data_IF_478706680091
#
_entry.id   IF_478706680091
#
_cell.length_a   1.000
_cell.length_b   1.000
_cell.length_c   1.000
_cell.angle_alpha   90.00
_cell.angle_beta   90.00
_cell.angle_gamma   90.00
#
_symmetry.space_group_name_H-M   'P 1'
#
loop_
_entity.id
_entity.type
_entity.pdbx_description
1 polymer ?
#
# COMPACT_ATOMS: atom_id res chain seq x y z
N UNK A 1 -10.86 4.75 -18.85
CA UNK A 1 -10.03 3.72 -19.00
C UNK A 1 -9.94 3.49 -20.76
N UNK A 2 -8.61 3.90 -21.66
CA UNK A 2 -8.34 3.74 -22.72
C UNK A 2 -8.01 2.15 -23.03
N UNK A 3 -7.81 1.81 -24.15
CA UNK A 3 -7.35 0.28 -24.40
C UNK A 3 -5.88 0.12 -24.27
N UNK A 4 -4.86 0.80 -23.79
CA UNK A 4 -3.96 0.98 -24.21
C UNK A 4 -3.92 1.14 -22.17
N UNK A 5 -4.42 1.25 -20.92
CA UNK A 5 -4.44 1.95 -20.01
C UNK A 5 -4.84 0.03 -19.80
N UNK A 6 -5.49 -0.58 -20.23
CA UNK A 6 -5.79 -1.50 -19.90
C UNK A 6 -4.69 -2.63 -19.75
N UNK A 7 -4.51 -2.75 -21.25
CA UNK A 7 -3.50 -3.45 -21.65
C UNK A 7 -1.95 -3.43 -20.56
N UNK A 8 -1.78 -2.08 -20.09
CA UNK A 8 -0.66 -1.70 -19.22
C UNK A 8 -1.18 -2.24 -18.45
N UNK A 9 -2.27 -2.30 -17.59
CA UNK A 9 -2.53 -2.77 -16.25
C UNK A 9 -2.01 -4.65 -16.26
N UNK A 10 -2.66 -4.95 -17.08
CA UNK A 10 -2.59 -6.54 -17.08
C UNK A 10 -1.23 -7.04 -17.77
N UNK A 11 -0.74 -5.81 -18.00
CA UNK A 11 0.83 -6.46 -18.02
C UNK A 11 1.98 -5.76 -16.78
N UNK A 12 1.32 -4.71 -15.88
CA UNK A 12 1.97 -4.70 -14.66
C UNK A 12 2.03 -5.57 -13.89
N UNK A 13 0.49 -6.45 -13.97
CA UNK A 13 0.29 -7.20 -12.81
C UNK A 13 1.29 -8.73 -12.99
N UNK A 14 1.53 -9.30 -14.21
CA UNK A 14 2.81 -10.24 -14.99
C UNK A 14 3.71 -9.52 -14.90
N UNK A 15 4.44 -8.58 -15.17
CA UNK A 15 5.72 -8.06 -15.19
C UNK A 15 6.81 -7.38 -14.59
N UNK A 16 5.51 -6.94 -13.60
CA UNK A 16 5.90 -5.89 -12.57
C UNK A 16 7.23 -6.79 -11.44
N UNK A 17 8.29 -5.94 -11.34
CA UNK A 17 9.40 -6.46 -10.27
C UNK A 17 8.94 -7.06 -9.02
N UNK A 18 9.59 -7.96 -8.58
CA UNK A 18 8.85 -8.48 -7.25
C UNK A 18 8.23 -7.74 -5.99
N UNK A 19 9.19 -6.46 -5.84
CA UNK A 19 8.79 -5.42 -4.90
C UNK A 19 7.70 -4.90 -4.84
N UNK A 20 7.60 -4.78 -6.06
CA UNK A 20 5.82 -4.33 -6.44
C UNK A 20 5.13 -5.08 -6.09
N UNK A 21 4.98 -6.47 -6.32
CA UNK A 21 4.07 -7.66 -6.24
C UNK A 21 4.10 -7.96 -4.60
N UNK A 22 5.12 -7.52 -3.82
CA UNK A 22 5.01 -7.81 -2.44
C UNK A 22 4.61 -6.63 -1.63
N UNK A 23 4.42 -5.59 -2.25
CA UNK A 23 4.13 -4.06 -1.36
C UNK A 23 2.41 -4.76 -1.07
N UNK A 24 2.89 -4.45 0.62
CA UNK A 24 1.92 -4.47 1.35
C UNK A 24 0.57 -3.63 1.10
N UNK A 25 -0.53 -4.24 0.87
CA UNK A 25 -1.66 -3.44 0.51
C UNK A 25 -2.51 -2.96 2.01
N UNK A 26 -2.36 -3.40 2.95
CA UNK A 26 -2.62 -3.16 4.66
C UNK A 26 -1.29 -2.64 5.62
N UNK A 27 -2.09 -2.10 6.43
CA UNK A 27 -0.64 -1.94 7.34
C UNK A 27 -0.48 -2.79 8.60
N UNK A 28 -1.41 -4.01 8.35
CA UNK A 28 -1.37 -5.27 9.04
C UNK A 28 -0.05 -6.25 8.36
N UNK A 29 -0.30 -5.81 7.44
CA UNK A 29 1.07 -6.90 5.99
C UNK A 29 2.66 -6.31 6.80
N UNK A 30 2.53 -4.97 6.85
CA UNK A 30 4.09 -4.29 6.81
C UNK A 30 4.81 -5.30 8.15
N UNK A 31 6.16 -5.54 7.74
CA UNK A 31 6.87 -6.37 8.09
C UNK A 31 7.67 -5.10 9.12
N UNK A 32 7.37 -5.17 10.85
CA UNK A 32 7.85 -4.02 11.10
C UNK A 32 7.52 -3.15 11.67
N UNK A 33 8.47 -2.00 12.25
CA UNK A 33 7.73 -0.47 12.40
C UNK A 33 7.06 -0.61 13.26
N UNK A 34 6.53 -1.55 14.19
CA UNK A 34 5.68 -1.44 15.13
C UNK A 34 5.20 -0.39 16.41
N UNK A 35 6.43 0.03 16.29
CA UNK A 35 6.33 2.02 17.43
C UNK A 35 5.76 2.76 16.54
N UNK A 36 5.68 2.68 15.37
CA UNK A 36 4.96 3.64 14.42
C UNK A 36 3.69 3.82 13.83
N UNK A 37 3.60 2.66 13.83
CA UNK A 37 2.32 1.43 13.08
C UNK A 37 1.45 1.06 13.77
N UNK A 38 1.92 0.34 15.15
CA UNK A 38 1.39 -0.03 15.59
C UNK A 38 -0.42 0.22 15.95
N UNK A 39 -1.37 -0.60 16.35
CA UNK A 39 -2.76 -0.65 16.50
C UNK A 39 -2.99 0.58 17.52
N UNK A 40 -2.08 0.78 18.45
CA UNK A 40 -1.82 1.41 19.46
C UNK A 40 -1.23 2.65 19.26
N UNK A 41 -1.05 2.98 18.35
CA UNK A 41 0.12 4.27 17.83
C UNK A 41 -1.09 5.16 17.14
N UNK A 42 -0.62 6.65 17.46
CA UNK A 42 -1.33 7.66 16.86
C UNK A 42 -1.31 7.92 15.24
N UNK A 43 -0.27 7.20 14.56
CA UNK A 43 0.00 7.22 13.12
C UNK A 43 -0.95 6.40 12.62
N UNK A 44 -1.11 4.83 13.08
CA UNK A 44 -1.87 3.87 12.98
C UNK A 44 -3.49 4.92 13.02
N UNK A 45 -3.64 5.54 13.97
CA UNK A 45 -4.92 5.88 14.03
C UNK A 45 -5.53 7.14 12.94
N UNK A 46 -4.33 8.27 12.57
CA UNK A 46 -4.28 8.96 11.82
C UNK A 46 -5.24 8.61 10.22
N UNK A 47 -4.23 7.35 10.17
CA UNK A 47 -4.47 6.45 8.52
C UNK A 47 -5.60 6.06 8.50
N UNK A 48 -6.05 4.82 9.33
CA UNK A 48 -7.53 4.42 9.48
C UNK A 48 -8.53 5.61 9.45
N UNK A 49 -8.36 6.56 10.12
CA UNK A 49 -9.59 7.58 10.43
C UNK A 49 -9.48 9.06 8.85
N UNK A 50 -8.23 8.71 8.24
CA UNK A 50 -8.13 9.36 6.83
C UNK A 50 -7.82 10.85 7.30
N UNK A 51 -7.06 11.24 7.93
CA UNK A 51 -6.66 12.84 9.05
C UNK A 51 -5.01 12.61 9.08
N UNK A 52 -4.45 12.50 7.82
CA UNK A 52 -2.63 12.85 7.73
C UNK A 52 -2.98 14.34 7.12
N UNK A 53 -2.00 15.26 7.92
CA UNK A 53 -1.92 16.64 7.56
C UNK A 53 -1.19 16.72 6.51
N UNK A 54 -0.63 17.77 6.01
CA UNK A 54 0.00 18.00 4.63
C UNK A 54 1.12 19.05 4.85
#
# INVERSE_FOLDING_TARGET
MDLFDYMKEQNLEQEAPLASRIRPSTLEEVVGQEHIIGKDKLLYRAIKADKLGS
#
